data_IF_017106083745
#
_entry.id   IF_017106083745
#
_cell.length_a   1.000
_cell.length_b   1.000
_cell.length_c   1.000
_cell.angle_alpha   90.00
_cell.angle_beta   90.00
_cell.angle_gamma   90.00
#
_symmetry.space_group_name_H-M   'P 1'
#
loop_
_entity.id
_entity.type
_entity.pdbx_description
1 polymer ?
#
# COMPACT_ATOMS: atom_id res chain seq x y z
N UNK A 1 -28.12 21.91 15.44
CA UNK A 1 -27.12 21.51 15.57
C UNK A 1 -26.50 20.25 14.47
N UNK A 2 -26.02 21.00 13.16
CA UNK A 2 -25.91 20.46 12.18
C UNK A 2 -24.74 19.93 12.20
N UNK A 3 -24.45 18.25 12.90
CA UNK A 3 -23.22 17.77 13.21
C UNK A 3 -23.20 16.99 11.71
N UNK A 4 -23.63 17.26 10.36
CA UNK A 4 -23.55 16.45 9.43
C UNK A 4 -22.44 17.36 8.66
N UNK A 5 -21.13 16.94 9.05
CA UNK A 5 -20.13 17.23 7.95
C UNK A 5 -20.45 16.19 7.23
N UNK A 6 -21.07 16.32 5.78
CA UNK A 6 -21.58 15.20 4.88
C UNK A 6 -20.87 14.08 4.65
N UNK A 7 -21.28 12.48 4.89
CA UNK A 7 -20.83 11.53 5.00
C UNK A 7 -20.27 11.33 3.61
N UNK A 8 -20.45 11.76 3.01
CA UNK A 8 -20.71 11.39 1.24
C UNK A 8 -18.89 12.72 0.90
N UNK A 9 -18.83 13.58 1.71
CA UNK A 9 -17.37 14.49 1.65
C UNK A 9 -16.66 13.74 2.45
N UNK A 10 -16.68 13.09 3.39
CA UNK A 10 -15.98 12.19 4.52
C UNK A 10 -15.35 11.10 3.32
N UNK A 11 -16.03 10.67 3.10
CA UNK A 11 -15.61 9.54 1.93
C UNK A 11 -15.24 9.69 0.85
N UNK A 12 -15.47 10.41 0.03
CA UNK A 12 -14.85 11.42 -0.82
C UNK A 12 -13.22 11.93 -0.27
N UNK A 13 -13.33 12.41 0.81
CA UNK A 13 -11.66 12.94 1.12
C UNK A 13 -10.45 11.90 1.66
N UNK A 14 -11.46 10.88 2.42
CA UNK A 14 -10.63 9.70 2.45
C UNK A 14 -10.26 8.98 1.42
N UNK A 15 -10.89 8.96 0.32
CA UNK A 15 -10.20 8.16 -1.32
C UNK A 15 -9.28 9.02 -1.88
N UNK A 16 -9.40 10.04 -2.25
CA UNK A 16 -8.87 11.17 -2.47
C UNK A 16 -7.14 11.39 -1.74
N UNK A 17 -7.15 11.07 -0.59
CA UNK A 17 -5.90 10.66 0.58
C UNK A 17 -5.14 9.56 0.02
N UNK A 18 -6.26 8.84 -0.28
CA UNK A 18 -5.10 7.39 -0.51
C UNK A 18 -4.90 7.65 -1.75
N UNK A 19 -5.61 8.22 -2.87
CA UNK A 19 -5.25 8.37 -4.12
C UNK A 19 -3.86 9.34 -4.43
N UNK A 20 -3.56 10.26 -3.27
CA UNK A 20 -2.55 10.97 -3.14
C UNK A 20 -1.54 10.68 -2.83
N UNK A 21 -1.98 9.38 -1.77
CA UNK A 21 -0.81 8.26 -1.19
C UNK A 21 -0.07 7.90 -1.87
N UNK A 22 -0.77 7.14 -3.07
CA UNK A 22 -0.54 6.15 -4.41
C UNK A 22 -0.02 6.80 -5.45
N UNK A 23 -0.75 8.22 -5.71
CA UNK A 23 0.43 8.97 -6.77
C UNK A 23 2.01 9.23 -6.01
N UNK A 24 2.43 9.89 -4.58
CA UNK A 24 2.98 9.78 -4.04
C UNK A 24 4.34 8.61 -4.46
N UNK A 25 3.78 7.62 -4.45
CA UNK A 25 4.66 6.60 -4.50
C UNK A 25 5.35 6.27 -5.52
N UNK A 26 5.42 7.19 -6.96
CA UNK A 26 5.81 6.93 -8.18
C UNK A 26 7.12 7.30 -8.05
N UNK A 27 7.50 8.55 -6.96
CA UNK A 27 8.96 9.07 -6.87
C UNK A 27 9.94 7.96 -6.06
N UNK A 28 9.04 6.88 -5.67
CA UNK A 28 9.93 6.12 -4.83
C UNK A 28 9.93 4.98 -5.35
N UNK A 29 9.27 4.75 -6.47
CA UNK A 29 9.94 3.63 -7.39
C UNK A 29 11.35 3.92 -8.41
N UNK A 30 12.37 3.55 -7.23
CA UNK A 30 14.35 4.08 -7.86
C UNK A 30 14.58 2.50 -8.13
N UNK A 31 15.92 2.75 -8.35
CA UNK A 31 16.65 1.73 -8.31
C UNK A 31 16.65 0.22 -7.26
N UNK A 32 16.45 0.46 -6.18
CA UNK A 32 16.38 -0.16 -5.11
C UNK A 32 15.15 -0.57 -4.65
N UNK A 33 13.74 -0.50 -5.58
CA UNK A 33 12.47 -1.80 -6.44
C UNK A 33 13.62 -2.57 -7.22
N UNK A 34 13.66 -1.96 -8.33
CA UNK A 34 14.43 -3.24 -9.04
C UNK A 34 15.19 -3.95 -8.38
N UNK A 35 15.98 -3.73 -7.77
CA UNK A 35 16.68 -4.69 -7.11
C UNK A 35 16.48 -5.50 -6.24
N UNK A 36 15.00 -5.04 -5.41
CA UNK A 36 14.13 -6.12 -4.91
C UNK A 36 13.20 -6.98 -5.55
N UNK A 37 13.11 -6.32 -6.95
CA UNK A 37 12.66 -7.56 -7.71
C UNK A 37 13.15 -8.42 -8.37
N UNK A 38 14.49 -8.28 -8.92
CA UNK A 38 15.16 -9.06 -9.16
C UNK A 38 15.51 -10.38 -8.33
N UNK A 39 16.40 -9.66 -7.08
CA UNK A 39 15.95 -10.39 -5.97
C UNK A 39 15.02 -11.64 -5.74
N UNK A 40 13.58 -11.16 -5.67
CA UNK A 40 12.81 -11.57 -5.53
C UNK A 40 12.36 -13.10 -6.72
N UNK A 41 12.81 -12.54 -8.16
CA UNK A 41 12.53 -13.03 -8.99
C UNK A 41 14.03 -14.54 -8.97
N UNK A 42 14.69 -14.47 -8.81
CA UNK A 42 15.94 -14.82 -8.65
C UNK A 42 16.04 -16.54 -7.49
N UNK A 43 14.75 -15.73 -5.88
CA UNK A 43 14.45 -17.06 -5.45
C UNK A 43 14.02 -18.40 -6.47
N UNK A 44 15.11 -19.51 -5.76
CA UNK A 44 14.42 -20.71 -6.02
C UNK A 44 13.28 -21.29 -5.21
N UNK A 45 13.29 -20.96 -4.19
CA UNK A 45 12.59 -21.11 -2.71
C UNK A 45 11.30 -20.62 -3.19
N UNK A 46 10.84 -20.46 -1.66
CA UNK A 46 9.49 -19.78 -1.55
C UNK A 46 10.34 -18.20 -0.66
N UNK A 47 9.37 -17.31 -0.95
CA UNK A 47 9.64 -15.66 -0.55
C UNK A 47 8.33 -15.90 0.40
N UNK A 48 8.78 -15.61 2.06
CA UNK A 48 8.08 -15.57 3.26
C UNK A 48 7.55 -14.34 3.23
N UNK A 49 6.26 -13.77 3.40
CA UNK A 49 5.82 -12.52 3.70
C UNK A 49 5.24 -12.43 4.93
N UNK A 50 5.77 -11.67 6.27
CA UNK A 50 5.57 -11.59 7.61
C UNK A 50 4.95 -10.20 7.99
N UNK A 51 4.19 -10.41 8.68
CA UNK A 51 4.03 -9.05 9.66
C UNK A 51 2.91 -9.21 10.62
N UNK A 52 2.40 -7.97 11.09
CA UNK A 52 1.91 -7.86 12.33
C UNK A 52 0.30 -7.06 12.18
N UNK A 53 -0.35 -7.18 12.51
CA UNK A 53 -1.83 -6.06 12.17
C UNK A 53 -2.46 -5.92 11.33
N UNK A 54 -2.62 -4.40 10.80
CA UNK A 54 -2.79 -3.94 8.97
C UNK A 54 -1.48 -4.48 8.31
N UNK A 55 -0.58 -4.54 8.49
CA UNK A 55 0.36 -4.52 7.38
C UNK A 55 0.43 -6.23 7.40
N UNK A 56 0.45 -7.11 8.26
CA UNK A 56 0.13 -8.48 8.31
C UNK A 56 -0.96 -9.00 7.42
N UNK A 57 -1.93 -8.15 7.83
CA UNK A 57 -3.17 -8.73 6.51
C UNK A 57 -2.94 -8.26 4.99
N UNK A 58 -2.30 -7.01 4.88
CA UNK A 58 -1.75 -6.70 3.62
C UNK A 58 -0.93 -7.89 2.96
N UNK A 59 -0.09 -8.15 3.81
CA UNK A 59 1.07 -9.39 3.63
C UNK A 59 0.25 -10.65 3.08
N UNK A 60 -0.57 -11.01 4.12
CA UNK A 60 -1.70 -12.26 3.22
C UNK A 60 -2.41 -11.87 2.30
N UNK A 61 -2.50 -10.75 1.48
CA UNK A 61 -2.93 -10.57 0.39
C UNK A 61 -1.99 -10.67 -0.70
N UNK A 62 -0.92 -10.61 -0.48
CA UNK A 62 0.15 -10.35 -1.43
C UNK A 62 0.73 -12.01 -1.66
N UNK A 63 0.71 -12.97 -0.55
CA UNK A 63 1.11 -14.17 -0.91
C UNK A 63 0.00 -15.44 -0.28
#
# INVERSE_FOLDING_TARGET
MDNMDNILDIAKKVLKTEAAAIEGLIERIDSSFQDAVDIIYASKGKVIVTGMGKSGLIGKKIA
#
